data_IF_308279061086
#
_entry.id   IF_308279061086
#
_cell.length_a   1.000
_cell.length_b   1.000
_cell.length_c   1.000
_cell.angle_alpha   90.00
_cell.angle_beta   90.00
_cell.angle_gamma   90.00
#
_symmetry.space_group_name_H-M   'P 1'
#
loop_
_entity.id
_entity.type
_entity.pdbx_description
1 polymer ?
#
# COMPACT_ATOMS: atom_id res chain seq x y z
N UNK A 1 -11.48 9.82 -25.89
CA UNK A 1 -12.15 9.11 -26.88
C UNK A 1 -11.84 7.71 -26.84
N UNK A 2 -13.02 7.24 -26.96
CA UNK A 2 -12.71 5.36 -27.04
C UNK A 2 -11.69 5.44 -28.29
N UNK A 3 -10.95 4.43 -28.22
CA UNK A 3 -10.55 3.69 -29.76
C UNK A 3 -11.55 2.89 -30.69
N UNK A 4 -12.46 2.61 -29.94
CA UNK A 4 -13.67 1.50 -30.40
C UNK A 4 -15.26 2.20 -29.90
N UNK A 5 -16.49 1.72 -30.81
CA UNK A 5 -17.30 1.99 -30.30
C UNK A 5 -17.85 0.94 -29.51
N UNK A 6 -18.90 0.79 -28.90
CA UNK A 6 -19.94 0.27 -28.02
C UNK A 6 -19.92 -1.27 -28.80
N UNK A 7 -20.31 -0.96 -30.54
CA UNK A 7 -20.79 -2.26 -31.29
C UNK A 7 -19.28 -2.78 -31.43
N UNK A 8 -18.40 -2.07 -31.99
CA UNK A 8 -17.53 -2.67 -32.19
C UNK A 8 -16.61 -3.49 -31.00
N UNK A 9 -17.05 -3.27 -30.13
CA UNK A 9 -16.35 -3.87 -28.51
C UNK A 9 -17.22 -5.29 -29.00
N UNK A 10 -18.49 -4.95 -28.95
CA UNK A 10 -19.59 -6.34 -28.78
C UNK A 10 -18.96 -6.87 -30.09
N UNK A 11 -18.77 -6.59 -31.59
CA UNK A 11 -18.47 -7.79 -32.10
C UNK A 11 -17.39 -8.28 -31.99
N UNK A 12 -16.14 -7.34 -31.64
CA UNK A 12 -14.76 -8.13 -31.12
C UNK A 12 -14.95 -9.08 -29.91
N UNK A 13 -15.83 -9.10 -28.72
CA UNK A 13 -16.40 -9.80 -27.95
C UNK A 13 -16.51 -11.20 -28.24
N UNK A 14 -17.66 -10.84 -28.80
CA UNK A 14 -18.46 -12.52 -29.79
C UNK A 14 -17.42 -13.30 -30.45
N UNK A 15 -16.45 -12.36 -31.37
CA UNK A 15 -15.51 -12.85 -32.13
C UNK A 15 -14.36 -13.90 -31.29
N UNK A 16 -14.12 -13.05 -30.24
CA UNK A 16 -13.10 -13.48 -29.09
C UNK A 16 -13.72 -15.35 -28.42
N UNK A 17 -15.13 -14.83 -28.43
CA UNK A 17 -15.76 -15.99 -27.96
C UNK A 17 -15.77 -17.33 -28.98
N UNK A 18 -15.96 -17.00 -30.19
CA UNK A 18 -15.99 -18.22 -31.24
C UNK A 18 -14.87 -18.87 -31.06
N UNK A 19 -13.93 -18.17 -30.52
CA UNK A 19 -12.10 -18.21 -31.04
C UNK A 19 -12.19 -19.49 -29.41
N UNK A 20 -12.22 -18.48 -29.04
CA UNK A 20 -12.38 -19.53 -27.26
C UNK A 20 -13.29 -20.41 -27.39
N UNK A 21 -14.26 -21.55 -27.48
CA UNK A 21 -15.05 -21.91 -27.57
C UNK A 21 -14.76 -22.82 -28.64
N UNK A 22 -14.23 -22.92 -30.10
CA UNK A 22 -13.45 -23.76 -30.89
C UNK A 22 -12.01 -24.79 -29.65
N UNK A 23 -11.45 -23.72 -28.58
CA UNK A 23 -10.73 -24.05 -27.93
C UNK A 23 -10.84 -25.09 -26.87
N UNK A 24 -12.26 -25.42 -26.71
CA UNK A 24 -13.11 -25.76 -25.52
C UNK A 24 -13.01 -24.86 -24.21
N UNK A 25 -12.45 -23.55 -24.35
CA UNK A 25 -12.80 -22.34 -23.50
C UNK A 25 -14.48 -21.58 -23.42
N UNK A 26 -14.86 -21.42 -21.86
CA UNK A 26 -15.98 -20.86 -22.09
C UNK A 26 -15.70 -19.43 -21.55
N UNK A 27 -15.87 -18.36 -22.26
CA UNK A 27 -15.74 -17.06 -22.48
C UNK A 27 -17.07 -16.32 -21.32
N UNK A 28 -17.87 -16.83 -20.83
CA UNK A 28 -18.66 -16.45 -19.59
C UNK A 28 -18.12 -17.32 -18.54
N UNK A 29 -17.30 -17.86 -18.25
CA UNK A 29 -16.52 -18.30 -17.06
C UNK A 29 -15.20 -17.31 -17.01
N UNK A 30 -14.43 -17.40 -18.29
CA UNK A 30 -13.74 -15.80 -17.67
C UNK A 30 -13.91 -14.91 -17.56
N UNK A 31 -14.87 -14.35 -18.01
CA UNK A 31 -15.56 -12.87 -18.00
C UNK A 31 -15.85 -12.80 -16.07
N UNK A 32 -16.54 -14.09 -15.55
CA UNK A 32 -17.11 -14.33 -14.41
C UNK A 32 -15.85 -13.86 -13.72
N UNK A 33 -14.53 -15.07 -14.05
CA UNK A 33 -13.17 -15.14 -13.11
C UNK A 33 -12.76 -13.63 -13.26
N UNK A 34 -12.68 -13.15 -14.43
CA UNK A 34 -12.24 -11.88 -14.62
C UNK A 34 -12.64 -10.53 -13.48
N UNK A 35 -13.97 -10.59 -13.60
CA UNK A 35 -14.97 -9.46 -12.53
C UNK A 35 -14.81 -9.45 -11.32
N UNK A 36 -14.57 -10.95 -10.92
CA UNK A 36 -14.25 -11.23 -9.33
C UNK A 36 -12.76 -11.08 -9.05
N UNK A 37 -12.03 -10.56 -10.10
CA UNK A 37 -10.38 -10.37 -10.01
C UNK A 37 -10.35 -9.05 -8.89
N UNK A 38 -10.02 -9.28 -7.63
CA UNK A 38 -9.52 -7.75 -6.76
C UNK A 38 -7.93 -7.54 -6.68
N UNK A 39 -7.23 -6.16 -6.75
CA UNK A 39 -6.40 -5.78 -6.24
C UNK A 39 -6.30 -4.48 -5.17
N UNK A 40 -5.45 -4.45 -4.59
CA UNK A 40 -5.49 -3.12 -3.83
C UNK A 40 -4.44 -2.40 -4.59
N UNK A 41 -5.07 -1.15 -4.13
CA UNK A 41 -4.17 -0.07 -4.86
C UNK A 41 -3.48 0.46 -3.71
N UNK A 42 -1.86 0.67 -3.57
CA UNK A 42 -1.37 1.05 -2.56
C UNK A 42 -1.52 2.97 -2.68
N UNK A 43 -1.82 3.85 -0.97
CA UNK A 43 -1.80 4.80 -1.06
C UNK A 43 -0.96 5.74 -1.78
N UNK A 44 0.57 5.30 -1.56
CA UNK A 44 1.62 6.08 -1.96
C UNK A 44 1.59 6.77 -3.33
N UNK A 45 0.85 5.97 -4.28
CA UNK A 45 1.03 6.03 -5.47
C UNK A 45 0.15 7.54 -6.28
N UNK A 46 -0.73 7.84 -4.98
CA UNK A 46 -1.66 8.90 -5.07
C UNK A 46 -0.78 10.21 -4.60
N UNK A 47 -0.12 10.10 -4.31
CA UNK A 47 0.44 11.54 -3.20
C UNK A 47 1.57 12.13 -4.64
N UNK A 48 2.62 13.01 -4.23
CA UNK A 48 4.16 13.52 -5.07
C UNK A 48 5.00 12.67 -5.36
N UNK A 49 4.40 11.69 -6.50
CA UNK A 49 5.22 10.69 -7.32
C UNK A 49 5.79 11.44 -8.16
N UNK A 50 6.96 11.11 -8.45
CA UNK A 50 8.19 11.14 -10.07
C UNK A 50 8.97 12.10 -9.33
N UNK A 51 9.15 12.56 -8.47
CA UNK A 51 10.35 13.17 -8.12
C UNK A 51 11.34 12.08 -7.54
N UNK A 52 12.03 11.05 -8.21
CA UNK A 52 13.25 10.28 -8.32
C UNK A 52 14.04 10.57 -7.79
N UNK A 53 15.62 10.43 -7.47
CA UNK A 53 16.71 10.68 -6.69
C UNK A 53 17.32 11.61 -7.89
N UNK A 54 17.01 11.95 -9.44
CA UNK A 54 17.95 12.71 -10.40
C UNK A 54 16.38 13.86 -10.69
N UNK A 55 15.13 13.83 -10.26
CA UNK A 55 13.93 14.40 -10.61
C UNK A 55 13.16 15.67 -10.06
N UNK A 56 12.79 16.42 -10.17
CA UNK A 56 12.14 16.82 -9.58
C UNK A 56 10.52 17.41 -9.50
N UNK A 57 10.03 17.12 -10.80
CA UNK A 57 8.69 16.62 -11.06
C UNK A 57 7.68 16.11 -10.51
N UNK A 58 6.69 17.07 -10.08
CA UNK A 58 5.74 16.65 -9.43
C UNK A 58 4.78 17.18 -10.25
N UNK A 59 3.91 15.91 -10.54
CA UNK A 59 2.47 16.18 -11.59
C UNK A 59 1.44 17.29 -10.34
N UNK A 60 1.03 18.01 -11.24
CA UNK A 60 -0.01 18.97 -10.50
C UNK A 60 -1.25 18.39 -10.04
N UNK A 61 -2.10 18.37 -8.74
CA UNK A 61 -2.58 17.95 -8.18
C UNK A 61 -2.65 16.62 -7.04
N UNK A 62 -1.21 16.08 -7.18
CA UNK A 62 -0.71 15.20 -6.67
C UNK A 62 -1.74 15.28 -4.70
N UNK A 63 -2.01 14.08 -4.40
CA UNK A 63 -2.62 14.12 -3.17
C UNK A 63 -1.84 14.53 -2.03
N UNK A 64 -2.58 15.34 -1.17
CA UNK A 64 -1.44 15.90 -0.03
C UNK A 64 -1.90 14.94 1.04
N UNK A 65 -2.76 14.44 1.42
CA UNK A 65 -2.72 13.74 2.78
C UNK A 65 -3.96 12.22 2.48
N UNK A 66 -4.26 11.60 3.45
CA UNK A 66 -4.11 10.14 3.47
C UNK A 66 -6.37 10.31 2.94
N UNK A 67 -7.11 11.52 3.14
CA UNK A 67 -8.30 11.24 2.76
C UNK A 67 -8.03 11.73 0.88
N UNK A 68 -7.56 12.54 0.48
CA UNK A 68 -7.32 13.26 -0.86
C UNK A 68 -6.75 11.77 -1.89
N UNK A 69 -5.88 11.10 -0.95
CA UNK A 69 -5.61 9.76 -1.57
C UNK A 69 -6.89 8.97 -1.87
N UNK A 70 -7.74 8.76 -0.89
CA UNK A 70 -9.15 7.88 -0.62
C UNK A 70 -9.72 8.56 -1.60
N UNK A 71 -9.75 9.48 -1.91
CA UNK A 71 -10.95 10.30 -3.14
C UNK A 71 -10.11 10.02 -4.73
N UNK A 72 -8.60 9.95 -4.50
CA UNK A 72 -8.19 9.62 -6.04
C UNK A 72 -7.98 7.74 -6.24
N UNK A 73 -8.31 7.00 -5.10
CA UNK A 73 -8.45 5.86 -5.38
C UNK A 73 -9.95 5.09 -5.53
N UNK A 74 -10.57 5.97 -5.38
CA UNK A 74 -12.66 5.45 -5.30
C UNK A 74 -12.32 6.16 -6.96
N UNK A 75 -12.13 6.94 -7.46
CA UNK A 75 -11.85 6.98 -8.91
C UNK A 75 -11.26 5.87 -9.72
N UNK A 76 -10.39 5.69 -9.75
CA UNK A 76 -9.65 4.26 -9.83
C UNK A 76 -10.43 2.89 -9.50
N UNK A 77 -10.99 2.49 -8.30
CA UNK A 77 -11.86 1.58 -8.52
C UNK A 77 -13.60 1.86 -9.24
N UNK A 78 -14.34 2.89 -9.23
CA UNK A 78 -15.33 3.41 -9.77
C UNK A 78 -14.96 2.86 -11.41
N UNK A 79 -14.28 3.57 -11.64
CA UNK A 79 -13.59 2.76 -13.29
C UNK A 79 -12.74 1.39 -13.81
N UNK A 80 -12.82 1.02 -12.95
CA UNK A 80 -11.84 -0.34 -12.99
C UNK A 80 -13.27 -1.27 -12.28
N UNK A 81 -13.87 -1.32 -10.87
CA UNK A 81 -14.02 -2.23 -10.73
C UNK A 81 -13.32 -3.27 -10.25
N UNK A 82 -12.34 -3.33 -9.79
CA UNK A 82 -11.31 -4.07 -9.65
C UNK A 82 -10.43 -3.69 -8.40
N UNK A 83 -10.79 -2.83 -7.72
CA UNK A 83 -9.85 -2.26 -6.88
C UNK A 83 -10.20 -1.32 -5.29
N UNK A 84 -11.46 -2.67 -4.57
CA UNK A 84 -12.16 -1.97 -3.85
C UNK A 84 -11.13 -1.79 -2.72
N UNK A 85 -10.10 -1.42 -2.49
CA UNK A 85 -9.08 -1.44 -1.27
C UNK A 85 -7.83 -0.70 -1.44
N UNK A 86 -7.68 0.02 -0.80
CA UNK A 86 -6.51 0.70 -0.32
C UNK A 86 -5.41 0.34 0.61
N UNK A 87 -4.15 -0.16 0.25
CA UNK A 87 -2.80 -0.27 1.07
C UNK A 87 -2.58 0.99 1.55
N UNK A 88 -2.25 1.13 3.11
CA UNK A 88 -1.58 2.20 3.67
C UNK A 88 -0.58 2.13 4.52
N UNK A 89 0.85 2.81 4.60
CA UNK A 89 1.65 3.54 5.18
C UNK A 89 1.49 4.24 6.10
N UNK A 90 1.55 3.48 7.54
CA UNK A 90 0.77 3.79 9.19
C UNK A 90 1.78 5.71 9.46
N UNK A 91 2.96 5.80 9.35
CA UNK A 91 3.52 7.02 9.08
C UNK A 91 3.12 7.72 8.28
N UNK A 92 3.20 7.90 6.55
CA UNK A 92 2.81 8.57 5.58
C UNK A 92 1.12 8.95 5.69
N UNK A 93 0.47 8.09 5.83
CA UNK A 93 -1.51 8.07 5.96
C UNK A 93 -1.74 8.42 7.44
N UNK A 94 -0.67 8.80 8.41
CA UNK A 94 -1.48 9.22 9.52
C UNK A 94 -2.10 10.47 9.59
N UNK A 95 -3.55 10.48 9.54
CA UNK A 95 -4.99 11.46 9.53
C UNK A 95 -4.38 12.74 10.02
N UNK A 96 -3.48 12.79 11.36
CA UNK A 96 -3.56 13.40 12.38
C UNK A 96 -2.03 14.45 12.08
N UNK A 97 -1.53 14.20 11.13
CA UNK A 97 -0.28 14.80 10.44
C UNK A 97 1.05 15.11 12.05
N UNK A 98 0.70 14.26 13.00
CA UNK A 98 1.51 13.80 14.08
C UNK A 98 2.62 13.39 14.33
N UNK A 99 4.01 13.91 15.08
CA UNK A 99 4.98 13.30 14.98
C UNK A 99 5.17 11.51 14.95
N UNK A 100 5.67 11.08 14.37
CA UNK A 100 6.25 9.50 14.31
C UNK A 100 5.91 8.39 15.32
N UNK A 101 6.40 9.21 16.65
CA UNK A 101 6.29 8.87 17.71
C UNK A 101 4.89 8.69 18.61
N UNK A 102 3.72 9.83 18.26
CA UNK A 102 2.89 10.36 18.57
C UNK A 102 1.83 9.49 18.00
N UNK A 103 1.83 8.76 17.00
CA UNK A 103 0.75 7.86 16.08
C UNK A 103 -0.23 7.44 16.83
N UNK A 104 -1.44 7.16 17.63
CA UNK A 104 -2.19 6.35 18.09
C UNK A 104 -2.60 5.31 17.02
N UNK A 105 -2.95 4.27 16.74
CA UNK A 105 -3.80 3.56 15.91
C UNK A 105 -5.52 3.57 16.11
N UNK A 106 -6.04 4.59 17.17
CA UNK A 106 -7.35 5.47 17.31
C UNK A 106 -7.86 6.06 16.18
N UNK A 107 -6.52 6.76 15.72
CA UNK A 107 -6.02 7.99 14.40
C UNK A 107 -7.27 7.41 13.33
N UNK A 108 -6.37 5.94 12.96
CA UNK A 108 -7.24 5.79 11.96
C UNK A 108 -8.28 5.36 11.90
N UNK A 109 -9.48 5.45 12.50
CA UNK A 109 -10.83 4.98 12.66
C UNK A 109 -11.11 6.20 11.83
N UNK A 110 -11.03 7.68 11.40
CA UNK A 110 -11.71 8.81 10.79
C UNK A 110 -11.15 7.78 9.29
N UNK A 111 -9.91 7.27 8.93
CA UNK A 111 -9.43 6.84 7.79
C UNK A 111 -10.48 5.83 7.06
N UNK A 112 -10.85 4.86 7.92
CA UNK A 112 -11.91 3.76 7.45
C UNK A 112 -12.98 4.57 7.12
N UNK A 113 -13.53 5.17 8.19
CA UNK A 113 -14.83 5.59 8.02
C UNK A 113 -14.97 6.77 6.23
N UNK A 114 -13.79 7.58 6.30
CA UNK A 114 -13.93 8.17 5.08
C UNK A 114 -13.21 7.01 3.67
N UNK A 115 -12.83 6.30 3.74
CA UNK A 115 -13.02 5.09 2.95
C UNK A 115 -13.72 4.34 2.68
N UNK A 116 -14.77 3.91 3.41
CA UNK A 116 -16.38 3.25 3.05
C UNK A 116 -16.96 4.10 2.77
N UNK A 117 -17.09 5.56 3.13
CA UNK A 117 -18.11 6.47 2.63
C UNK A 117 -17.69 6.33 0.84
N UNK A 118 -16.10 6.60 0.20
CA UNK A 118 -16.26 6.37 -0.77
C UNK A 118 -16.23 4.75 -1.96
N UNK A 119 -17.07 3.85 -0.77
CA UNK A 119 -17.31 2.42 -1.21
C UNK A 119 -15.91 1.67 -1.34
N UNK A 120 -14.99 2.07 -0.24
CA UNK A 120 -13.41 1.22 -0.79
C UNK A 120 -13.29 1.11 0.88
N UNK A 121 -12.16 -0.01 1.53
CA UNK A 121 -11.97 -0.35 2.20
C UNK A 121 -10.34 -0.21 2.49
N UNK A 122 -10.06 -0.73 3.99
CA UNK A 122 -8.94 -0.05 4.01
C UNK A 122 -8.41 -2.08 4.19
N UNK A 123 -6.92 -1.69 2.90
CA UNK A 123 -6.27 -2.96 2.64
C UNK A 123 -5.15 -3.12 3.58
N UNK A 124 -4.01 -3.74 2.92
CA UNK A 124 -2.89 -4.12 4.14
C UNK A 124 -2.53 -3.32 4.30
N UNK A 125 -1.70 -3.31 5.76
CA UNK A 125 -1.14 -1.53 6.64
C UNK A 125 0.63 -2.24 6.61
N UNK A 126 1.30 -1.52 6.54
CA UNK A 126 2.28 -1.39 6.33
C UNK A 126 3.06 -0.47 7.60
N UNK A 127 4.28 -0.69 8.35
CA UNK A 127 4.80 0.44 9.29
C UNK A 127 6.08 1.29 8.81
N UNK A 128 5.92 2.13 8.45
CA UNK A 128 7.10 3.08 7.53
C UNK A 128 8.27 2.74 9.07
N UNK A 129 9.22 2.34 7.76
CA UNK A 129 10.88 2.68 8.52
C UNK A 129 11.87 3.42 7.99
N UNK A 130 11.41 3.72 6.95
CA UNK A 130 12.87 5.05 6.63
C UNK A 130 12.60 5.69 6.97
N UNK A 131 12.27 6.45 8.07
CA UNK A 131 12.06 7.75 9.01
C UNK A 131 13.08 8.09 9.17
N UNK A 132 13.21 9.81 9.29
CA UNK A 132 14.20 10.47 10.39
C UNK A 132 15.06 9.93 11.36
N UNK A 133 15.85 9.93 11.57
CA UNK A 133 16.76 8.88 12.78
C UNK A 133 17.01 7.41 12.63
N UNK A 134 16.77 6.96 11.65
CA UNK A 134 16.43 5.23 10.92
C UNK A 134 17.87 5.33 10.30
N UNK A 135 18.69 5.97 9.64
CA UNK A 135 19.79 6.17 8.87
C UNK A 135 20.85 5.15 8.84
N UNK A 136 20.73 4.46 10.13
CA UNK A 136 21.90 3.13 10.48
C UNK A 136 20.84 2.22 10.78
N UNK A 137 19.43 1.88 10.44
CA UNK A 137 18.92 1.09 10.23
C UNK A 137 17.43 1.14 11.01
N UNK A 138 16.31 0.40 11.27
CA UNK A 138 15.22 0.46 11.71
C UNK A 138 15.18 -0.94 13.11
N UNK A 139 14.76 -1.95 12.95
CA UNK A 139 14.17 -3.42 13.79
C UNK A 139 15.57 -3.70 13.47
N UNK A 140 16.63 -3.88 12.88
CA UNK A 140 17.78 -4.36 12.94
C UNK A 140 18.94 -3.37 13.56
N UNK A 141 18.60 -2.10 14.08
CA UNK A 141 19.68 -0.58 14.58
C UNK A 141 19.97 -1.68 15.34
N UNK A 142 21.49 -1.17 15.55
CA UNK A 142 22.09 -1.61 16.74
C UNK A 142 22.38 -0.89 18.46
N UNK A 143 21.59 0.54 17.79
CA UNK A 143 20.53 1.51 19.00
C UNK A 143 19.53 1.16 18.85
N UNK A 144 19.81 0.60 20.77
CA UNK A 144 18.03 -0.05 21.21
C UNK A 144 16.73 0.78 21.62
N UNK A 145 17.40 2.18 21.40
CA UNK A 145 16.09 3.05 21.46
C UNK A 145 15.40 3.33 19.87
N UNK A 146 16.64 3.40 18.81
CA UNK A 146 15.68 3.44 17.73
C UNK A 146 15.20 2.16 17.34
N UNK A 147 15.79 0.94 18.07
CA UNK A 147 14.82 -0.51 17.76
C UNK A 147 13.38 -0.56 18.59
N UNK A 148 13.79 0.37 19.69
CA UNK A 148 12.35 0.00 20.68
C UNK A 148 11.07 0.80 19.65
N UNK A 149 11.54 2.62 19.17
CA UNK A 149 10.44 3.12 18.70
C UNK A 149 9.83 2.38 17.50
N UNK A 150 10.69 1.48 16.41
CA UNK A 150 9.99 0.98 15.70
C UNK A 150 9.50 -0.40 16.02
N UNK A 151 9.79 -1.20 16.58
CA UNK A 151 8.97 -2.27 17.39
C UNK A 151 7.81 -1.32 17.50
N UNK A 152 7.67 -0.60 18.93
CA UNK A 152 6.65 0.08 19.06
C UNK A 152 5.31 0.84 17.67
N UNK A 153 6.01 1.31 16.74
CA UNK A 153 5.54 1.65 14.90
C UNK A 153 4.27 0.51 14.55
N UNK A 154 6.11 -0.79 14.75
CA UNK A 154 5.20 -1.88 14.12
C UNK A 154 3.62 -2.79 14.90
N UNK A 155 3.71 -2.52 16.53
CA UNK A 155 2.78 -2.73 16.88
C UNK A 155 1.37 -1.91 16.80
N UNK A 156 1.97 -0.62 16.81
CA UNK A 156 0.99 0.23 16.25
C UNK A 156 0.23 -0.16 14.91
N UNK A 157 1.14 -0.15 13.76
CA UNK A 157 0.55 -0.62 12.83
C UNK A 157 -0.28 -1.97 12.53
N UNK A 158 0.34 -3.01 13.48
CA UNK A 158 -0.54 -4.46 13.59
C UNK A 158 -1.85 -4.11 14.18
N UNK A 159 -2.05 -3.14 15.24
CA UNK A 159 -3.12 -2.38 15.94
C UNK A 159 -4.00 -2.29 14.70
N UNK A 160 -3.69 -0.98 13.43
CA UNK A 160 -4.39 -0.29 12.92
C UNK A 160 -5.02 -1.31 11.68
N UNK A 161 -3.77 -2.54 10.93
CA UNK A 161 -4.39 -3.81 10.53
C UNK A 161 -5.86 -4.60 11.30
N UNK A 162 -5.44 -4.88 11.88
CA UNK A 162 -6.56 -5.41 12.78
C UNK A 162 -7.78 -4.99 13.27
N UNK A 163 -7.62 -3.65 13.63
CA UNK A 163 -9.05 -3.04 14.02
C UNK A 163 -9.80 -2.19 12.74
N UNK A 164 -8.57 -1.68 11.45
CA UNK A 164 -8.91 -0.81 10.26
C UNK A 164 -9.15 -1.46 9.00
N UNK A 165 -7.91 -2.42 8.67
CA UNK A 165 -7.45 -3.19 7.89
C UNK A 165 -8.31 -4.18 7.45
N UNK A 166 -7.11 -5.03 6.80
CA UNK A 166 -7.71 -6.53 6.18
C UNK A 166 -7.05 -7.41 6.84
N UNK A 167 -6.28 -6.99 8.07
CA UNK A 167 -5.45 -7.79 8.84
C UNK A 167 -3.93 -8.41 8.42
N UNK A 168 -3.97 -7.81 7.46
CA UNK A 168 -2.28 -8.57 7.07
C UNK A 168 -1.49 -6.87 7.23
N UNK A 169 -0.64 -7.22 7.95
CA UNK A 169 0.38 -6.59 8.38
C UNK A 169 1.42 -6.68 7.24
N UNK A 170 2.34 -5.79 6.40
CA UNK A 170 3.29 -5.86 5.72
C UNK A 170 4.77 -5.26 5.82
N UNK A 171 5.26 -5.99 5.89
CA UNK A 171 7.06 -6.00 6.50
C UNK A 171 8.18 -5.68 5.49
N UNK A 172 8.39 -4.15 5.22
CA UNK A 172 9.79 -4.28 4.16
C UNK A 172 10.37 -3.40 4.99
N UNK A 173 11.47 -3.77 5.26
CA UNK A 173 12.60 -3.17 6.01
C UNK A 173 13.63 -2.37 5.23
N UNK A 174 14.49 -1.37 4.74
CA UNK A 174 15.21 -0.86 4.36
C UNK A 174 16.82 -0.68 4.96
N UNK A 175 16.87 -2.01 6.07
CA UNK A 175 18.03 -2.16 6.80
C UNK A 175 19.01 -3.10 5.92
N UNK A 176 20.12 -2.14 6.07
CA UNK A 176 21.51 -2.79 4.83
C UNK A 176 22.49 -2.44 5.51
N UNK A 177 23.65 -2.66 4.63
CA UNK A 177 24.59 -1.54 4.50
C UNK A 177 25.22 -1.03 2.93
N UNK A 178 25.78 -0.31 3.26
CA UNK A 178 26.92 0.57 1.91
C UNK A 178 27.71 -0.13 1.81
N UNK A 179 28.70 0.11 2.97
CA UNK A 179 29.96 -0.47 2.31
C UNK A 179 30.44 -1.90 3.36
N UNK A 180 31.39 -2.65 3.07
CA UNK A 180 31.77 -3.69 4.00
C UNK A 180 32.20 -3.08 4.89
N UNK A 181 32.16 -4.00 6.16
CA UNK A 181 32.52 -3.64 7.61
C UNK A 181 31.80 -2.76 8.45
N UNK A 182 30.72 -2.10 7.82
CA UNK A 182 29.74 -1.21 8.34
C UNK A 182 29.00 -1.90 9.07
N UNK A 183 28.30 -2.89 8.90
CA UNK A 183 27.65 -3.74 10.05
C UNK A 183 27.97 -4.94 9.84
N UNK A 184 27.86 -5.39 11.36
CA UNK A 184 28.47 -6.90 11.60
C UNK A 184 26.44 -7.51 11.68
N UNK A 185 26.73 -8.30 10.40
CA UNK A 185 25.63 -9.02 9.88
C UNK A 185 24.92 -9.88 10.99
N UNK A 186 25.87 -10.97 11.44
CA UNK A 186 25.24 -11.66 12.54
C UNK A 186 24.46 -10.88 13.90
N UNK A 187 24.84 -10.09 14.35
CA UNK A 187 24.53 -9.14 15.19
C UNK A 187 23.43 -8.21 14.96
N UNK A 188 23.28 -8.00 13.13
CA UNK A 188 21.74 -7.20 12.51
C UNK A 188 20.66 -8.36 12.57
N UNK A 189 21.05 -9.51 12.06
CA UNK A 189 20.61 -10.17 12.16
C UNK A 189 19.38 -11.24 13.48
N UNK A 190 20.46 -11.45 14.36
CA UNK A 190 19.52 -11.33 15.43
C UNK A 190 19.26 -10.27 16.40
N UNK A 191 19.02 -8.61 16.12
CA UNK A 191 18.41 -8.16 16.48
C UNK A 191 16.96 -8.20 15.86
N UNK A 192 16.77 -8.54 14.39
CA UNK A 192 15.94 -8.24 13.66
C UNK A 192 15.01 -9.49 14.30
N UNK A 193 15.84 -10.82 14.84
CA UNK A 193 14.75 -12.02 14.82
C UNK A 193 14.21 -11.68 16.66
N UNK A 194 14.85 -10.50 17.27
CA UNK A 194 14.53 -10.22 18.80
C UNK A 194 13.15 -9.96 18.15
N UNK A 195 13.12 -8.02 17.75
CA UNK A 195 12.66 -7.40 17.30
C UNK A 195 10.89 -8.18 16.64
N UNK A 196 10.77 -9.27 15.90
CA UNK A 196 10.09 -9.87 15.22
C UNK A 196 9.42 -10.94 15.85
N UNK A 197 10.09 -11.26 17.48
CA UNK A 197 9.38 -11.98 18.49
C UNK A 197 8.95 -11.34 19.41
N UNK A 198 8.97 -9.80 19.85
CA UNK A 198 8.31 -9.10 20.75
C UNK A 198 6.29 -8.08 19.51
#
# INVERSE_FOLDING_TARGET
MGIYSRDEIIERYETLGRDLKKRGIDIDEIKKAVSRFKVEVPSWAFGAFGSGRFSGYVPPGAARNIFEKIEDASVVNKLTGATPKIAIHVGWDNPDGALYDMIEASSFKIVKNSAEKMGLSIGSVSPTYFLEGTEFGSLTANNLKIRKKMIQHTLISAEVAEKFGNKILTLWLPDGSLYPGQVDMARRFRNLKQALKE
#
